data_IF_485764929812
#
_entry.id   IF_485764929812
#
_cell.length_a   1.000
_cell.length_b   1.000
_cell.length_c   1.000
_cell.angle_alpha   90.00
_cell.angle_beta   90.00
_cell.angle_gamma   90.00
#
_symmetry.space_group_name_H-M   'P 1'
#
loop_
_entity.id
_entity.type
_entity.pdbx_description
1 polymer ?
#
# COMPACT_ATOMS: atom_id res chain seq x y z
N UNK A 1 4.26 1.54 -16.56
CA UNK A 1 4.70 2.14 -15.41
C UNK A 1 3.89 3.18 -14.77
N UNK A 2 2.99 2.83 -13.70
CA UNK A 2 1.95 3.47 -12.89
C UNK A 2 1.80 4.87 -11.85
N UNK A 3 1.40 5.37 -11.64
CA UNK A 3 2.18 6.95 -10.96
C UNK A 3 2.35 8.01 -11.34
N UNK A 4 2.74 8.40 -12.50
CA UNK A 4 3.35 8.71 -13.75
C UNK A 4 2.72 10.19 -13.33
N UNK A 5 1.33 10.60 -12.75
CA UNK A 5 0.29 11.84 -13.17
C UNK A 5 0.02 11.87 -11.72
N UNK A 6 -0.62 12.98 -11.60
CA UNK A 6 -0.49 13.04 -10.24
C UNK A 6 -1.91 13.14 -9.66
N UNK A 7 -2.71 13.11 -11.10
CA UNK A 7 -4.60 12.91 -10.65
C UNK A 7 -4.49 11.06 -10.41
N UNK A 8 -3.33 10.73 -10.51
CA UNK A 8 -3.88 8.73 -10.25
C UNK A 8 -2.61 8.12 -9.62
N UNK A 9 -3.24 7.35 -8.61
CA UNK A 9 -2.45 6.39 -7.49
C UNK A 9 -3.01 5.17 -7.47
N UNK A 10 -1.92 4.31 -7.41
CA UNK A 10 -1.95 3.03 -6.90
C UNK A 10 -1.72 2.30 -5.33
N UNK A 11 -2.82 1.71 -5.05
CA UNK A 11 -2.64 1.55 -3.99
C UNK A 11 -3.05 0.21 -3.28
N UNK A 12 -1.74 -0.65 -2.69
CA UNK A 12 -2.00 -2.09 -2.21
C UNK A 12 -3.11 -2.14 -1.25
N UNK A 13 -3.95 -3.02 -1.16
CA UNK A 13 -5.13 -3.11 0.34
C UNK A 13 -4.78 -4.80 0.85
N UNK A 14 -3.72 -5.12 1.62
CA UNK A 14 -3.31 -6.28 2.12
C UNK A 14 -4.01 -7.44 3.11
N UNK A 15 -5.23 -6.64 3.28
CA UNK A 15 -6.34 -7.29 4.02
C UNK A 15 -6.30 -8.76 3.87
N UNK A 16 -6.00 -9.47 2.94
CA UNK A 16 -6.25 -10.42 2.79
C UNK A 16 -4.82 -11.55 3.45
N UNK A 17 -3.91 -10.92 3.47
CA UNK A 17 -2.22 -11.68 3.84
C UNK A 17 -2.52 -12.30 5.17
N UNK A 18 -3.29 -12.15 5.78
CA UNK A 18 -2.87 -12.90 7.43
C UNK A 18 -4.58 -13.32 7.94
N UNK A 19 -5.38 -13.32 6.57
CA UNK A 19 -6.88 -13.46 7.18
C UNK A 19 -7.06 -15.12 7.20
N UNK A 20 -7.48 -15.20 8.45
CA UNK A 20 -7.91 -16.56 8.77
C UNK A 20 -9.73 -16.63 8.77
N UNK A 21 -9.79 -18.47 8.17
CA UNK A 21 -11.57 -18.78 7.99
C UNK A 21 -12.07 -18.24 9.68
N UNK A 22 -13.11 -17.44 9.73
CA UNK A 22 -14.31 -17.37 10.62
C UNK A 22 -14.59 -19.18 11.11
N UNK A 23 -14.75 -19.14 12.28
CA UNK A 23 -15.17 -20.47 13.04
C UNK A 23 -16.37 -20.11 13.65
N UNK A 24 -17.24 -21.42 13.48
CA UNK A 24 -18.57 -21.18 14.34
C UNK A 24 -18.78 -21.83 15.74
N UNK A 25 -19.79 -22.04 16.11
CA UNK A 25 -19.91 -21.91 17.32
C UNK A 25 -19.56 -23.11 17.85
N UNK A 26 -18.86 -24.20 17.23
CA UNK A 26 -18.39 -25.83 17.19
C UNK A 26 -16.81 -25.83 17.08
N UNK A 27 -16.22 -24.85 16.43
CA UNK A 27 -14.91 -24.53 16.40
C UNK A 27 -14.35 -25.04 15.12
N UNK A 28 -15.40 -25.01 14.14
CA UNK A 28 -15.09 -25.66 12.37
C UNK A 28 -15.09 -24.39 11.67
N UNK A 29 -14.55 -24.85 10.79
CA UNK A 29 -15.00 -23.09 9.91
C UNK A 29 -16.53 -22.96 9.61
N UNK A 30 -16.96 -21.55 9.37
CA UNK A 30 -17.98 -21.11 9.47
C UNK A 30 -18.66 -20.94 7.97
N UNK A 31 -19.21 -21.78 7.58
CA UNK A 31 -19.75 -21.74 6.29
C UNK A 31 -20.83 -20.92 5.42
N UNK A 32 -20.71 -20.21 6.35
CA UNK A 32 -22.30 -19.31 6.28
C UNK A 32 -21.57 -18.34 5.42
N UNK A 33 -20.21 -17.60 5.29
CA UNK A 33 -19.49 -16.88 4.97
C UNK A 33 -19.22 -16.68 3.16
N UNK A 34 -19.41 -18.48 2.89
CA UNK A 34 -19.60 -19.03 1.16
C UNK A 34 -20.68 -19.70 0.81
N UNK A 35 -20.50 -19.30 -0.29
CA UNK A 35 -22.21 -19.83 -1.39
C UNK A 35 -21.70 -21.86 -1.40
N UNK A 36 -22.93 -21.66 -2.28
CA UNK A 36 -23.08 -23.12 -2.38
C UNK A 36 -22.36 -23.87 -2.78
N UNK A 37 -21.45 -22.87 -3.32
CA UNK A 37 -20.15 -24.29 -4.26
C UNK A 37 -19.05 -24.22 -3.15
N UNK A 38 -19.31 -23.62 -1.87
CA UNK A 38 -18.15 -23.56 -1.16
C UNK A 38 -17.04 -22.80 -1.20
N UNK A 39 -17.10 -21.76 -2.67
CA UNK A 39 -15.46 -21.16 -3.16
C UNK A 39 -16.28 -19.63 -3.29
N UNK A 40 -16.97 -18.95 -4.23
CA UNK A 40 -17.47 -18.18 -3.78
C UNK A 40 -17.87 -17.45 -2.68
N UNK A 41 -17.92 -16.07 -2.08
CA UNK A 41 -18.24 -15.48 -0.86
C UNK A 41 -19.43 -15.60 -0.97
N UNK A 42 -20.42 -15.96 0.07
CA UNK A 42 -21.79 -15.35 0.11
C UNK A 42 -21.98 -14.01 -0.11
N UNK A 43 -23.14 -13.60 0.07
CA UNK A 43 -23.75 -12.05 0.83
C UNK A 43 -23.10 -11.64 1.99
N UNK A 44 -22.75 -12.59 3.17
CA UNK A 44 -22.18 -12.48 4.78
C UNK A 44 -20.86 -12.09 4.11
N UNK A 45 -19.57 -13.43 3.38
CA UNK A 45 -18.60 -13.02 3.15
C UNK A 45 -18.27 -11.75 1.99
N UNK A 46 -18.25 -11.05 1.15
CA UNK A 46 -18.43 -9.90 0.41
C UNK A 46 -18.91 -8.29 1.24
N UNK A 47 -19.93 -9.09 1.79
CA UNK A 47 -19.89 -7.42 3.06
C UNK A 47 -19.04 -7.41 4.24
N UNK A 48 -18.08 -8.19 4.61
CA UNK A 48 -17.04 -8.34 5.57
C UNK A 48 -15.65 -8.02 4.53
N UNK A 49 -15.68 -8.72 3.48
CA UNK A 49 -14.70 -7.90 2.53
C UNK A 49 -14.72 -6.58 2.29
N UNK A 50 -15.39 -6.37 1.76
CA UNK A 50 -16.30 -5.04 1.31
C UNK A 50 -15.86 -3.96 2.49
N UNK A 51 -15.97 -4.30 4.06
CA UNK A 51 -15.68 -3.72 5.17
C UNK A 51 -14.04 -3.44 5.24
N UNK A 52 -14.01 -4.42 5.20
CA UNK A 52 -12.32 -4.46 5.00
C UNK A 52 -11.48 -3.72 4.16
N UNK A 53 -12.02 -3.67 3.06
CA UNK A 53 -11.39 -2.67 2.35
C UNK A 53 -11.49 -1.58 2.47
N UNK A 54 -12.90 -0.91 2.83
CA UNK A 54 -13.19 0.56 3.61
C UNK A 54 -12.15 0.67 4.08
N UNK A 55 -12.65 0.11 5.31
CA UNK A 55 -11.08 0.00 6.44
C UNK A 55 -9.69 0.34 6.06
N UNK A 56 -9.25 0.08 4.64
CA UNK A 56 -8.12 0.07 4.06
C UNK A 56 -7.64 0.71 3.63
N UNK A 57 -8.98 1.53 2.98
CA UNK A 57 -8.75 2.59 2.29
C UNK A 57 -8.74 4.04 2.93
N UNK A 58 -8.68 3.78 4.34
CA UNK A 58 -9.00 5.04 5.52
C UNK A 58 -7.85 5.01 5.75
N UNK A 59 -7.06 3.77 5.95
CA UNK A 59 -5.36 3.58 6.99
C UNK A 59 -4.28 4.45 5.92
N UNK A 60 -3.62 5.00 6.70
CA UNK A 60 -2.37 5.31 5.87
C UNK A 60 -1.34 4.28 4.63
N UNK A 61 -0.73 4.28 4.31
CA UNK A 61 0.06 3.18 3.30
C UNK A 61 1.53 3.16 4.39
N UNK A 62 1.56 1.96 4.89
CA UNK A 62 2.27 1.28 5.79
C UNK A 62 1.96 0.89 6.97
N UNK A 63 0.60 1.66 7.53
CA UNK A 63 -0.30 1.09 8.49
C UNK A 63 -1.40 0.43 8.08
N UNK A 64 -1.59 -0.18 6.76
CA UNK A 64 -2.52 -0.93 6.45
C UNK A 64 -3.15 -2.21 7.66
N UNK A 65 -3.80 -2.38 7.76
CA UNK A 65 -4.56 -3.68 8.37
C UNK A 65 -4.04 -4.94 7.31
N UNK A 66 -3.51 -5.95 7.88
CA UNK A 66 -3.27 -7.13 7.17
C UNK A 66 -4.24 -8.55 6.89
N UNK A 67 -5.54 -8.34 7.88
CA UNK A 67 -6.29 -8.89 8.10
C UNK A 67 -7.96 -8.36 8.07
N UNK A 68 -8.72 -9.65 7.82
CA UNK A 68 -9.79 -9.33 7.76
C UNK A 68 -10.63 -10.30 9.34
N UNK A 69 -11.55 -8.73 9.89
CA UNK A 69 -12.28 -9.02 11.36
C UNK A 69 -13.62 -9.79 10.62
N UNK A 70 -14.22 -10.96 10.69
CA UNK A 70 -15.44 -11.25 10.22
C UNK A 70 -16.64 -11.27 11.60
N UNK A 71 -16.23 -10.63 12.48
CA UNK A 71 -17.22 -10.21 13.26
C UNK A 71 -18.09 -9.80 13.10
N UNK A 72 -19.31 -10.00 13.22
CA UNK A 72 -20.58 -9.39 12.37
C UNK A 72 -21.23 -8.16 13.48
N UNK A 73 -20.27 -6.69 13.36
CA UNK A 73 -20.43 -5.97 14.26
C UNK A 73 -20.09 -4.57 12.92
N UNK A 74 -21.23 -3.45 13.39
CA UNK A 74 -21.25 -2.46 12.09
C UNK A 74 -20.22 -1.47 13.16
N UNK A 75 -19.83 -1.41 13.96
CA UNK A 75 -18.73 -0.58 14.86
C UNK A 75 -17.71 0.02 14.41
N UNK A 76 -17.11 -1.45 13.39
CA UNK A 76 -15.68 -1.94 12.83
C UNK A 76 -15.51 -1.20 12.12
N UNK A 77 -16.97 -0.17 11.14
CA UNK A 77 -16.18 0.77 10.25
C UNK A 77 -15.66 1.88 10.51
N UNK A 78 -14.57 2.05 9.78
CA UNK A 78 -13.98 3.48 9.96
C UNK A 78 -14.94 4.43 9.55
N UNK A 79 -14.74 5.65 9.72
CA UNK A 79 -15.30 7.00 9.44
C UNK A 79 -14.37 7.55 9.12
N UNK A 80 -14.10 8.33 7.83
CA UNK A 80 -13.31 10.00 7.84
C UNK A 80 -13.47 10.74 9.20
N UNK A 81 -12.79 11.42 9.63
CA UNK A 81 -12.57 12.86 10.40
C UNK A 81 -12.19 14.00 9.96
N UNK A 82 -12.08 14.97 10.80
CA UNK A 82 -11.62 16.41 10.15
C UNK A 82 -9.99 15.99 10.10
N UNK A 83 -8.82 15.12 10.57
CA UNK A 83 -8.05 15.27 10.14
C UNK A 83 -7.19 14.06 9.39
N UNK A 84 -8.30 13.31 8.95
CA UNK A 84 -8.64 12.23 7.64
C UNK A 84 -9.00 12.22 6.72
N UNK A 85 -9.81 13.47 6.25
CA UNK A 85 -11.00 13.14 5.30
C UNK A 85 -11.34 12.55 3.88
N UNK A 86 -9.63 11.72 3.99
CA UNK A 86 -9.83 11.81 2.58
C UNK A 86 -9.28 10.19 2.15
N UNK A 87 -9.44 9.32 1.34
CA UNK A 87 -8.76 7.92 1.10
C UNK A 87 -7.65 8.37 0.87
N UNK A 88 -6.79 7.57 2.10
CA UNK A 88 -4.86 7.40 2.00
C UNK A 88 -4.45 6.87 0.90
N UNK A 89 -3.56 7.59 0.56
CA UNK A 89 -2.76 6.83 -1.09
C UNK A 89 -1.00 6.97 -0.58
N UNK A 90 -0.56 7.02 -1.54
CA UNK A 90 1.04 7.24 -1.46
C UNK A 90 1.70 8.39 -1.10
N UNK A 91 0.70 9.49 -1.70
CA UNK A 91 1.38 10.51 -1.76
C UNK A 91 0.79 11.36 0.07
N UNK A 92 -0.31 11.50 0.36
CA UNK A 92 -0.93 11.70 1.57
C UNK A 92 -1.49 10.68 3.26
N UNK A 93 0.32 9.80 2.91
CA UNK A 93 -0.06 8.79 3.81
C UNK A 93 1.42 8.97 4.82
N UNK A 94 1.85 9.75 4.45
CA UNK A 94 3.46 10.17 4.43
C UNK A 94 4.57 9.49 3.94
N UNK A 95 4.45 8.41 3.36
CA UNK A 95 5.30 6.93 3.03
C UNK A 95 6.66 7.65 2.08
N UNK A 96 5.95 8.85 1.00
CA UNK A 96 6.96 9.67 0.04
C UNK A 96 8.08 10.34 0.59
N UNK A 97 7.53 11.00 1.73
CA UNK A 97 8.46 11.24 1.99
C UNK A 97 10.01 11.18 2.79
N UNK A 98 9.79 9.69 3.02
CA UNK A 98 11.14 8.74 3.26
C UNK A 98 11.72 8.06 1.90
N UNK A 99 11.18 8.34 0.77
CA UNK A 99 11.44 8.02 -0.79
C UNK A 99 12.19 8.85 -1.48
N UNK A 100 11.71 10.39 -1.60
CA UNK A 100 12.27 10.89 -2.14
C UNK A 100 13.26 11.66 -1.37
N UNK A 101 13.25 11.37 -0.68
CA UNK A 101 14.81 11.56 0.25
C UNK A 101 16.33 10.26 -0.46
N UNK A 102 15.35 9.58 -1.12
CA UNK A 102 16.90 8.37 -1.64
C UNK A 102 16.63 8.82 -3.00
N UNK A 103 16.24 9.46 -4.04
CA UNK A 103 15.98 9.29 -5.22
C UNK A 103 16.52 10.69 -5.34
N UNK A 104 17.11 12.07 -4.42
CA UNK A 104 17.85 12.76 -4.73
C UNK A 104 18.90 12.96 -4.42
N UNK A 105 19.98 11.87 -4.89
CA UNK A 105 21.26 11.73 -4.55
C UNK A 105 21.62 12.40 -6.19
N UNK A 106 21.27 13.65 -6.11
CA UNK A 106 22.49 14.08 -7.36
C UNK A 106 23.68 13.87 -7.23
N UNK A 107 24.42 13.12 -8.25
CA UNK A 107 25.62 12.34 -8.12
C UNK A 107 26.78 13.83 -7.77
N UNK A 108 27.73 13.55 -6.54
CA UNK A 108 28.34 14.20 -5.90
C UNK A 108 29.03 14.54 -7.32
N UNK A 109 29.72 14.18 -8.12
CA UNK A 109 30.51 14.99 -8.87
C UNK A 109 29.95 15.16 -10.43
N UNK A 110 29.85 16.32 -11.08
CA UNK A 110 29.06 16.80 -12.00
C UNK A 110 30.00 16.09 -13.18
N UNK A 111 28.93 15.44 -14.44
CA UNK A 111 29.43 14.50 -15.08
C UNK A 111 30.89 14.94 -16.12
N UNK A 112 30.39 16.65 -16.37
CA UNK A 112 31.56 17.32 -16.81
C UNK A 112 32.84 17.38 -16.09
N UNK A 113 32.84 16.97 -14.76
CA UNK A 113 34.31 17.02 -14.11
C UNK A 113 35.28 15.62 -14.32
N UNK A 114 34.27 14.51 -14.82
CA UNK A 114 35.32 13.54 -15.30
C UNK A 114 35.60 13.40 -16.64
N UNK A 115 35.17 14.37 -17.45
CA UNK A 115 35.35 15.06 -19.02
C UNK A 115 36.68 15.54 -18.61
N UNK A 116 36.56 16.42 -17.82
CA UNK A 116 37.44 17.41 -17.45
C UNK A 116 38.75 16.53 -17.23
N UNK A 117 38.41 15.98 -16.17
CA UNK A 117 40.02 15.28 -15.57
C UNK A 117 40.82 13.99 -16.11
N UNK A 118 39.41 13.51 -17.29
CA UNK A 118 40.41 13.02 -18.10
C UNK A 118 40.76 13.21 -19.36
N UNK A 119 40.54 14.74 -19.79
CA UNK A 119 41.34 15.34 -20.89
C UNK A 119 42.32 16.08 -20.46
N UNK A 120 42.64 16.71 -19.24
CA UNK A 120 43.32 17.22 -18.21
C UNK A 120 44.79 15.71 -17.98
N UNK A 121 44.38 14.32 -17.95
CA UNK A 121 45.56 13.47 -17.08
C UNK A 121 45.86 13.00 -18.73
N UNK A 122 45.33 13.00 -19.78
CA UNK A 122 45.78 12.90 -21.27
C UNK A 122 46.70 13.96 -21.93
N UNK A 123 46.86 15.25 -21.80
CA UNK A 123 47.15 16.30 -21.64
C UNK A 123 48.89 16.42 -20.98
N UNK A 124 48.57 15.91 -20.03
CA UNK A 124 49.51 15.90 -18.87
C UNK A 124 50.75 14.28 -18.99
N UNK A 125 49.92 13.34 -19.42
CA UNK A 125 50.96 11.95 -19.98
C UNK A 125 51.15 12.14 -20.85
N UNK A 126 51.29 13.22 -21.74
CA UNK A 126 51.70 13.09 -23.34
C UNK A 126 52.78 14.41 -23.04
N UNK A 127 53.29 14.49 -22.41
CA UNK A 127 54.28 15.69 -22.36
C UNK A 127 55.55 14.78 -21.39
#
# INVERSE_FOLDING_TARGET
RYEKRQDFAVVMQPFFRNTLLPLDGTSKPDLSFFAADCFHFSARGYAEMATALWNNMLEPVGEKQTYNNFTHDRTKLKCPNLESPFLSTTRNSGFRNADLSLEETEPLVPYWAVIVAAVAGVLAGSL
#
